data_IF_206069778525
#
_entry.id   IF_206069778525
#
_cell.length_a   1.000
_cell.length_b   1.000
_cell.length_c   1.000
_cell.angle_alpha   90.00
_cell.angle_beta   90.00
_cell.angle_gamma   90.00
#
_symmetry.space_group_name_H-M   'P 1'
#
loop_
_entity.id
_entity.type
_entity.pdbx_description
1 polymer ?
#
# COMPACT_ATOMS: atom_id res chain seq x y z
N UNK A 1 26.66 27.09 -11.90
CA UNK A 1 26.67 27.22 -9.87
C UNK A 1 27.52 28.62 -9.63
N UNK A 2 26.86 28.46 -8.64
CA UNK A 2 27.41 30.31 -7.91
C UNK A 2 28.48 29.93 -7.13
N UNK A 3 29.85 31.17 -6.76
CA UNK A 3 30.78 30.41 -6.03
C UNK A 3 30.52 30.14 -4.61
N UNK A 4 31.38 28.70 -4.31
CA UNK A 4 31.10 28.40 -2.77
C UNK A 4 31.96 29.33 -1.77
N UNK A 5 31.44 30.43 -1.31
CA UNK A 5 32.39 31.68 -0.81
C UNK A 5 32.51 31.43 0.30
N UNK A 6 31.26 31.60 1.43
CA UNK A 6 30.61 31.62 2.65
C UNK A 6 30.73 30.74 3.37
N UNK A 7 31.43 30.44 4.37
CA UNK A 7 32.34 29.20 5.42
C UNK A 7 31.92 28.39 4.77
N UNK A 8 31.78 27.24 4.92
CA UNK A 8 31.49 25.82 4.87
C UNK A 8 30.64 25.96 3.18
N UNK A 9 29.95 26.54 2.51
CA UNK A 9 29.43 26.36 1.29
C UNK A 9 28.03 25.60 0.91
N UNK A 10 27.88 24.84 2.17
CA UNK A 10 27.01 23.91 2.36
C UNK A 10 25.49 25.25 1.99
N UNK A 11 25.51 25.95 2.58
CA UNK A 11 24.01 26.76 2.35
C UNK A 11 24.07 27.46 0.97
N UNK A 12 24.95 27.89 0.31
CA UNK A 12 24.87 28.19 -0.81
C UNK A 12 24.56 27.20 -2.26
N UNK A 13 25.50 26.00 -1.73
CA UNK A 13 24.95 24.83 -2.39
C UNK A 13 23.57 24.01 -2.69
N UNK A 14 22.88 24.21 -1.06
CA UNK A 14 20.84 23.94 -0.71
C UNK A 14 20.45 25.02 -1.55
N UNK A 15 20.77 26.50 -1.55
CA UNK A 15 20.33 27.59 -2.22
C UNK A 15 20.11 27.74 -3.87
N UNK A 16 21.41 26.48 -4.49
CA UNK A 16 21.52 26.56 -5.83
C UNK A 16 20.86 25.08 -6.07
N UNK A 17 20.67 24.51 -5.32
CA UNK A 17 19.67 22.92 -5.57
C UNK A 17 18.30 23.44 -5.63
N UNK A 18 17.93 24.44 -4.65
CA UNK A 18 16.54 24.88 -4.49
C UNK A 18 15.97 25.58 -5.49
N UNK A 19 17.29 26.62 -6.07
CA UNK A 19 17.22 27.54 -7.01
C UNK A 19 15.54 27.53 -7.69
N UNK A 20 15.03 28.31 -8.38
CA UNK A 20 13.91 28.34 -9.47
C UNK A 20 14.83 28.16 -10.94
N UNK A 21 16.18 28.52 -10.66
CA UNK A 21 16.70 28.09 -12.08
C UNK A 21 17.20 26.50 -12.28
N UNK A 22 16.73 26.03 -11.23
CA UNK A 22 17.46 24.25 -11.28
C UNK A 22 16.14 23.47 -11.63
N UNK A 23 15.43 23.60 -12.53
CA UNK A 23 14.65 22.62 -12.85
C UNK A 23 14.18 21.24 -12.08
N UNK A 24 15.81 20.61 -12.22
CA UNK A 24 15.68 19.14 -11.28
C UNK A 24 14.91 18.82 -10.46
N UNK A 25 15.21 19.52 -9.45
CA UNK A 25 14.89 19.56 -7.75
C UNK A 25 13.33 19.42 -8.03
N UNK A 26 12.28 20.45 -8.22
CA UNK A 26 11.46 20.07 -8.51
C UNK A 26 10.34 19.21 -9.44
N UNK A 27 11.03 18.66 -11.01
CA UNK A 27 10.60 17.57 -11.21
C UNK A 27 10.51 16.19 -10.58
N UNK A 28 11.75 16.19 -9.96
CA UNK A 28 12.11 14.91 -9.19
C UNK A 28 11.65 14.83 -7.76
N UNK A 29 10.94 16.31 -7.40
CA UNK A 29 9.77 15.93 -6.00
C UNK A 29 8.41 15.96 -6.80
N UNK A 30 8.05 16.43 -8.06
CA UNK A 30 6.58 16.10 -8.64
C UNK A 30 6.56 14.90 -8.72
N UNK A 31 7.42 14.09 -9.42
CA UNK A 31 7.90 12.59 -9.82
C UNK A 31 7.62 12.19 -8.39
N UNK A 32 8.00 12.14 -7.56
CA UNK A 32 8.02 11.28 -6.25
C UNK A 32 6.81 11.50 -5.57
N UNK A 33 5.86 12.39 -5.53
CA UNK A 33 4.53 13.15 -5.10
C UNK A 33 3.65 11.98 -5.64
N UNK A 34 4.11 12.08 -7.26
CA UNK A 34 3.37 11.57 -8.41
C UNK A 34 3.35 9.69 -7.71
N UNK A 35 4.61 8.93 -7.53
CA UNK A 35 4.58 7.95 -8.02
C UNK A 35 4.00 7.53 -6.45
N UNK A 36 3.87 8.06 -5.16
CA UNK A 36 2.83 7.78 -4.43
C UNK A 36 1.40 7.67 -4.40
N UNK A 37 1.11 8.50 -5.25
CA UNK A 37 -0.59 8.34 -5.43
C UNK A 37 -0.83 7.13 -6.59
N UNK A 38 -0.26 7.15 -7.81
CA UNK A 38 -0.20 5.94 -8.62
C UNK A 38 0.73 5.08 -8.72
N UNK A 39 1.39 4.66 -7.79
CA UNK A 39 2.07 3.45 -7.60
C UNK A 39 3.50 3.85 -8.13
N UNK A 40 3.87 4.19 -10.17
CA UNK A 40 4.58 4.40 -11.04
C UNK A 40 5.23 5.95 -10.65
N UNK A 41 6.09 6.85 -11.31
CA UNK A 41 6.41 7.60 -11.18
C UNK A 41 6.52 7.92 -12.74
N UNK A 42 6.11 9.52 -13.07
CA UNK A 42 6.21 10.01 -14.62
C UNK A 42 7.58 9.72 -14.89
N UNK A 43 8.62 9.68 -14.40
CA UNK A 43 9.85 9.09 -14.67
C UNK A 43 9.82 7.86 -14.09
N UNK A 44 10.19 6.55 -14.47
CA UNK A 44 10.05 5.09 -13.74
C UNK A 44 11.37 5.14 -12.71
N UNK A 45 12.72 5.67 -13.05
CA UNK A 45 13.33 5.95 -12.19
C UNK A 45 13.16 6.93 -11.49
N UNK A 46 12.66 6.52 -9.74
CA UNK A 46 12.83 8.13 -9.39
C UNK A 46 14.06 8.99 -8.86
N UNK A 47 15.39 8.06 -8.63
CA UNK A 47 16.17 8.90 -8.27
C UNK A 47 17.54 8.70 -9.10
N UNK A 48 16.94 8.43 -10.77
CA UNK A 48 18.17 9.09 -11.71
C UNK A 48 17.26 9.36 -13.14
N UNK A 49 17.36 10.72 -13.08
CA UNK A 49 16.70 11.60 -14.45
C UNK A 49 17.58 11.98 -15.22
N UNK A 50 19.12 10.95 -15.44
CA UNK A 50 20.33 11.53 -16.32
C UNK A 50 19.85 10.25 -17.31
N UNK A 51 20.93 10.30 -18.29
CA UNK A 51 20.58 9.26 -19.75
C UNK A 51 20.55 8.05 -19.95
N UNK A 52 20.56 7.41 -18.37
CA UNK A 52 20.60 5.94 -18.09
C UNK A 52 19.16 6.01 -17.49
N UNK A 53 18.96 7.33 -17.31
CA UNK A 53 17.12 6.92 -16.96
C UNK A 53 16.33 7.02 -17.53
N UNK A 54 14.81 6.34 -17.25
CA UNK A 54 13.62 6.44 -17.85
C UNK A 54 12.69 7.68 -18.24
N UNK A 55 13.04 7.58 -19.91
CA UNK A 55 12.45 8.95 -19.68
C UNK A 55 10.89 9.24 -19.10
N UNK A 56 10.70 10.69 -18.93
CA UNK A 56 8.86 10.76 -18.56
C UNK A 56 7.86 10.28 -19.45
N UNK A 57 7.46 9.13 -19.13
CA UNK A 57 6.02 9.26 -19.98
C UNK A 57 4.75 10.13 -20.54
N UNK A 58 4.86 11.38 -19.71
CA UNK A 58 4.20 12.74 -20.18
C UNK A 58 5.10 13.80 -19.82
N UNK A 59 6.20 13.82 -20.54
CA UNK A 59 7.30 15.60 -20.34
C UNK A 59 6.34 16.91 -19.94
N UNK A 60 5.72 16.82 -21.10
CA UNK A 60 4.70 18.27 -20.67
C UNK A 60 4.06 18.20 -19.29
N UNK A 61 3.33 17.56 -18.92
CA UNK A 61 2.65 17.20 -17.88
C UNK A 61 3.34 17.06 -16.51
N UNK A 62 4.58 16.22 -16.52
CA UNK A 62 6.03 16.66 -15.55
C UNK A 62 6.37 18.09 -15.50
N UNK A 63 6.69 18.82 -16.65
CA UNK A 63 7.16 19.78 -16.34
C UNK A 63 6.42 21.16 -16.09
N UNK A 64 5.25 20.77 -16.31
CA UNK A 64 3.97 22.19 -16.18
C UNK A 64 3.39 21.65 -14.47
N UNK A 65 3.62 20.36 -14.23
CA UNK A 65 3.77 20.28 -12.85
C UNK A 65 4.79 21.35 -11.89
N UNK A 66 6.12 20.59 -12.47
CA UNK A 66 7.13 21.38 -11.48
C UNK A 66 7.44 22.71 -11.62
N UNK A 67 7.11 23.26 -13.24
CA UNK A 67 6.53 24.91 -12.64
C UNK A 67 5.75 25.62 -11.76
N UNK A 68 4.60 24.78 -12.31
CA UNK A 68 3.50 25.08 -10.56
C UNK A 68 3.78 24.87 -9.39
N UNK A 69 4.66 23.53 -9.28
CA UNK A 69 5.14 23.23 -8.12
C UNK A 69 6.06 24.57 -7.27
N UNK A 70 6.96 25.03 -8.00
CA UNK A 70 7.91 26.82 -7.83
C UNK A 70 6.60 27.97 -7.54
N UNK A 71 5.82 28.16 -8.57
CA UNK A 71 5.18 29.19 -8.32
C UNK A 71 3.82 28.99 -7.14
N UNK A 72 3.89 27.74 -6.20
CA UNK A 72 3.12 27.98 -5.75
C UNK A 72 3.99 27.77 -3.81
N UNK A 73 5.00 28.07 -4.49
CA UNK A 73 5.94 28.25 -3.17
C UNK A 73 6.18 26.84 -2.90
N UNK A 74 6.55 26.19 -3.90
CA UNK A 74 7.28 24.77 -3.04
C UNK A 74 5.85 24.00 -2.21
N UNK A 75 5.06 24.19 -2.31
CA UNK A 75 3.63 23.35 -1.33
C UNK A 75 3.30 21.83 -1.56
N UNK A 76 3.97 20.73 -0.96
CA UNK A 76 3.36 19.76 -0.96
C UNK A 76 1.74 19.79 -0.93
N UNK A 77 1.24 20.46 -0.08
CA UNK A 77 0.01 20.45 0.05
C UNK A 77 -1.05 20.79 -1.25
N UNK A 78 -0.56 21.90 -1.68
CA UNK A 78 -1.19 22.22 -3.06
C UNK A 78 -1.06 21.27 -4.13
N UNK A 79 0.15 20.31 -4.55
CA UNK A 79 0.49 19.96 -5.31
C UNK A 79 -0.50 18.63 -5.26
N UNK A 80 -0.25 18.01 -3.78
CA UNK A 80 -0.66 16.79 -3.79
C UNK A 80 -2.50 17.08 -4.01
N UNK A 81 -2.80 18.19 -3.49
CA UNK A 81 -4.79 18.56 -3.85
C UNK A 81 -4.84 19.04 -5.09
N UNK A 82 -3.90 19.19 -6.04
CA UNK A 82 -4.08 19.49 -7.73
C UNK A 82 -4.35 17.99 -8.44
N UNK A 83 -3.03 17.16 -7.85
CA UNK A 83 -3.47 15.77 -8.35
C UNK A 83 -4.39 14.91 -7.97
N UNK A 84 -4.65 15.04 -6.96
CA UNK A 84 -6.15 14.04 -6.12
C UNK A 84 -7.25 14.47 -6.54
N UNK A 85 -7.53 16.35 -7.09
CA UNK A 85 -8.90 16.86 -7.75
C UNK A 85 -8.65 16.54 -9.18
N UNK A 86 -7.78 16.01 -10.06
CA UNK A 86 -7.28 15.15 -11.67
C UNK A 86 -8.52 14.50 -11.69
N UNK A 87 -9.12 14.29 -12.66
CA UNK A 87 -9.82 13.36 -13.29
C UNK A 87 -9.12 12.04 -13.73
N UNK A 88 -7.61 12.17 -14.17
CA UNK A 88 -6.61 10.82 -13.72
C UNK A 88 -6.76 10.44 -12.68
N UNK A 89 -6.74 11.20 -11.49
CA UNK A 89 -6.53 10.70 -10.11
C UNK A 89 -7.82 9.52 -9.63
N UNK A 90 -8.98 10.46 -9.98
CA UNK A 90 -10.28 9.62 -9.99
C UNK A 90 -10.90 8.61 -11.37
N UNK A 91 -9.87 8.02 -12.15
CA UNK A 91 -10.29 6.67 -13.28
C UNK A 91 -10.33 5.93 -12.25
N UNK A 92 -11.35 4.87 -12.57
CA UNK A 92 -12.08 3.50 -12.23
C UNK A 92 -10.62 2.47 -12.63
N UNK A 93 -10.46 1.86 -11.64
CA UNK A 93 -9.41 0.59 -11.34
C UNK A 93 -10.14 -0.38 -12.76
N UNK A 94 -11.38 0.16 -13.23
CA UNK A 94 -11.32 -1.28 -14.08
C UNK A 94 -11.24 -1.84 -15.33
N UNK A 95 -11.02 -3.06 -15.81
CA UNK A 95 -10.35 -3.54 -17.15
C UNK A 95 -11.00 -3.06 -18.44
N UNK A 96 -10.41 -2.88 -19.15
CA UNK A 96 -10.88 -2.58 -20.97
C UNK A 96 -9.08 -3.63 -21.42
N UNK A 97 -9.85 -4.77 -22.49
CA UNK A 97 -8.91 -5.86 -23.01
C UNK A 97 -8.54 -4.81 -23.94
N UNK A 98 -9.20 -3.91 -24.73
CA UNK A 98 -8.81 -3.06 -25.93
C UNK A 98 -7.57 -2.19 -25.49
N UNK A 99 -7.89 -1.39 -24.63
CA UNK A 99 -6.55 -0.60 -23.81
C UNK A 99 -5.64 -1.36 -23.10
N UNK A 100 -5.98 -2.76 -22.44
CA UNK A 100 -4.81 -3.51 -21.93
C UNK A 100 -3.77 -3.82 -23.21
N UNK A 101 -4.17 -4.14 -23.91
CA UNK A 101 -3.49 -5.08 -25.66
C UNK A 101 -2.84 -3.56 -25.77
N UNK A 102 -2.64 -2.68 -26.13
CA UNK A 102 -1.92 -1.32 -26.10
C UNK A 102 -1.12 -0.99 -25.00
N UNK A 103 -1.73 -0.95 -23.64
CA UNK A 103 -0.71 -0.50 -22.74
C UNK A 103 -1.26 -1.36 -21.37
N UNK A 104 -0.78 -2.47 -21.58
CA UNK A 104 -1.07 -3.43 -20.04
C UNK A 104 -0.60 -2.96 -19.21
N UNK A 105 0.22 -2.00 -18.85
CA UNK A 105 0.57 -1.32 -17.17
C UNK A 105 -0.09 -0.15 -17.13
N UNK A 106 -1.09 0.04 -18.43
CA UNK A 106 -1.73 1.81 -17.73
C UNK A 106 -0.71 2.73 -17.94
N UNK A 107 0.83 2.75 -18.50
CA UNK A 107 1.88 4.13 -18.48
C UNK A 107 0.88 5.04 -19.11
N UNK A 108 -0.36 5.00 -19.64
CA UNK A 108 -0.67 6.12 -20.50
C UNK A 108 -2.08 6.44 -19.50
N UNK A 109 -2.40 5.56 -18.32
CA UNK A 109 -3.32 6.50 -17.53
C UNK A 109 -4.51 6.64 -17.98
N UNK A 110 -4.56 5.55 -18.76
CA UNK A 110 -6.21 4.79 -18.86
C UNK A 110 -6.72 4.19 -17.73
N UNK A 111 -6.45 4.34 -16.58
CA UNK A 111 -7.24 3.59 -15.63
C UNK A 111 -6.58 4.02 -14.72
N UNK A 112 -7.18 3.89 -13.29
CA UNK A 112 -6.28 4.36 -11.88
C UNK A 112 -5.57 2.47 -11.65
N UNK A 113 -4.05 2.33 -11.60
CA UNK A 113 -3.67 1.40 -11.36
C UNK A 113 -3.68 1.22 -10.13
N UNK A 114 -4.00 -0.45 -9.68
CA UNK A 114 -4.27 -1.24 -8.27
C UNK A 114 -2.76 -1.28 -7.68
N UNK A 115 -2.60 -0.78 -6.45
CA UNK A 115 -1.75 -0.74 -5.53
C UNK A 115 -1.29 -1.73 -4.16
N UNK A 116 -0.48 -2.21 -4.28
CA UNK A 116 -0.25 -3.49 -3.03
C UNK A 116 -0.33 -2.94 -1.65
N UNK A 117 -0.53 -2.68 -0.79
CA UNK A 117 -0.26 -2.54 0.65
C UNK A 117 1.06 -2.93 0.84
N UNK A 118 1.95 -1.35 1.26
CA UNK A 118 3.28 -1.72 2.32
C UNK A 118 2.60 -3.19 3.46
N UNK A 119 4.02 -3.86 3.66
CA UNK A 119 3.87 -5.09 4.74
C UNK A 119 3.42 -4.23 6.08
N UNK A 120 3.83 -2.71 6.44
CA UNK A 120 3.29 -2.13 7.52
C UNK A 120 1.64 -1.95 7.05
N UNK A 121 1.35 -1.21 6.81
CA UNK A 121 0.23 -0.70 6.11
C UNK A 121 -1.28 -2.31 6.39
N UNK A 122 -0.43 -3.19 5.82
CA UNK A 122 -1.45 -4.68 5.62
C UNK A 122 -1.26 -5.48 7.15
N UNK A 123 -0.32 -5.39 7.67
CA UNK A 123 -0.51 -5.89 9.27
C UNK A 123 -1.30 -4.73 10.00
N UNK A 124 -1.17 -3.64 9.60
CA UNK A 124 -2.20 -2.60 10.77
C UNK A 124 -3.50 -3.09 10.36
N UNK A 125 -3.93 -3.30 9.24
CA UNK A 125 -5.00 -3.56 8.15
C UNK A 125 -5.43 -4.66 9.05
N UNK A 126 -4.73 -5.98 9.28
CA UNK A 126 -5.04 -7.26 9.62
C UNK A 126 -5.81 -7.68 11.40
N UNK A 127 -4.63 -6.21 12.09
CA UNK A 127 -5.06 -6.28 13.38
C UNK A 127 -6.37 -5.16 13.74
N UNK A 128 -6.54 -4.18 12.54
CA UNK A 128 -7.40 -3.13 12.66
C UNK A 128 -9.13 -3.77 12.37
N UNK A 129 -8.67 -4.80 11.37
CA UNK A 129 -10.26 -5.82 11.39
C UNK A 129 -10.57 -6.46 12.05
N UNK A 130 -9.48 -7.29 12.17
CA UNK A 130 -9.55 -8.26 13.60
C UNK A 130 -9.81 -7.18 15.28
N UNK A 131 -9.64 -6.32 15.04
CA UNK A 131 -9.87 -5.57 16.14
C UNK A 131 -8.96 -5.06 17.63
N UNK A 132 -8.16 -6.00 17.46
CA UNK A 132 -6.55 -6.26 17.98
C UNK A 132 -5.66 -4.70 17.66
N UNK A 133 -6.06 -3.94 17.22
CA UNK A 133 -4.70 -2.90 16.90
C UNK A 133 -4.72 -1.79 18.10
N UNK A 134 -3.66 -1.51 18.61
CA UNK A 134 -3.33 -0.60 19.30
C UNK A 134 -3.11 0.41 18.77
N UNK A 135 -4.00 1.52 18.80
CA UNK A 135 -3.63 2.85 18.02
C UNK A 135 -3.03 3.92 18.94
N UNK A 136 -2.68 3.71 19.89
CA UNK A 136 -1.57 4.53 20.89
C UNK A 136 -0.35 4.94 20.07
N UNK A 137 -0.50 6.44 20.13
CA UNK A 137 0.54 7.40 19.42
C UNK A 137 1.41 7.93 20.33
N UNK A 138 3.27 7.41 19.84
CA UNK A 138 3.82 7.96 20.38
C UNK A 138 4.17 7.02 21.84
N UNK A 139 5.75 6.85 22.31
CA UNK A 139 6.16 6.26 23.00
C UNK A 139 7.31 5.28 23.19
N UNK A 140 7.79 4.67 23.44
CA UNK A 140 8.90 3.71 23.09
C UNK A 140 8.68 2.29 22.10
N UNK A 141 9.56 2.31 20.78
CA UNK A 141 10.00 1.56 20.25
C UNK A 141 9.66 -0.23 20.70
N UNK A 142 8.55 -1.12 19.99
CA UNK A 142 8.52 -1.94 20.69
C UNK A 142 8.41 -3.30 19.32
N UNK A 143 8.81 -4.75 20.17
CA UNK A 143 9.01 -5.66 19.15
C UNK A 143 7.66 -6.04 17.95
N UNK A 144 8.06 -6.21 17.11
CA UNK A 144 6.50 -6.45 16.20
C UNK A 144 5.75 -7.63 16.36
N UNK A 145 5.98 -8.56 17.24
CA UNK A 145 5.13 -9.69 17.72
C UNK A 145 4.35 -8.78 18.73
N UNK A 146 3.49 -7.45 18.97
CA UNK A 146 2.86 -6.80 19.63
C UNK A 146 1.38 -6.86 18.98
N UNK A 147 0.61 -5.69 19.11
CA UNK A 147 -0.43 -5.51 18.29
C UNK A 147 -0.41 -3.96 17.77
N UNK A 148 0.77 -3.13 18.42
CA UNK A 148 0.99 -2.21 18.06
C UNK A 148 1.12 -1.68 16.72
N UNK A 149 0.47 -0.88 15.87
CA UNK A 149 0.51 0.00 15.02
C UNK A 149 2.21 -0.18 14.14
N UNK A 150 2.53 -0.76 13.17
CA UNK A 150 3.66 -1.31 12.82
C UNK A 150 5.08 0.16 12.51
N UNK A 151 4.62 1.29 12.50
CA UNK A 151 5.14 2.41 12.38
C UNK A 151 6.00 2.94 14.03
N UNK A 152 5.61 2.07 14.90
CA UNK A 152 6.05 1.89 16.09
C UNK A 152 7.04 0.78 16.38
N UNK A 153 7.31 -0.15 15.93
CA UNK A 153 8.55 -1.11 15.93
C UNK A 153 9.82 -0.94 15.70
N UNK A 154 10.01 -1.77 16.26
CA UNK A 154 11.95 -2.10 15.74
C UNK A 154 12.32 -2.38 14.74
N UNK A 155 12.97 -1.40 13.96
CA UNK A 155 13.81 -1.85 13.19
C UNK A 155 15.21 -1.79 13.35
N UNK A 156 15.74 -2.94 12.99
CA UNK A 156 16.92 -3.22 13.52
C UNK A 156 17.62 -3.16 11.72
N UNK A 157 19.23 -2.75 11.95
CA UNK A 157 19.73 -2.68 10.49
C UNK A 157 20.62 -4.20 10.49
N UNK A 158 20.77 -4.59 11.70
CA UNK A 158 21.94 -6.07 11.30
C UNK A 158 20.71 -7.24 11.54
N UNK A 159 19.62 -7.50 11.59
CA UNK A 159 18.75 -8.56 11.96
C UNK A 159 17.25 -7.88 11.67
N UNK A 160 17.00 -8.12 10.51
CA UNK A 160 15.12 -7.26 10.63
C UNK A 160 14.69 -8.27 10.50
N UNK A 161 13.09 -7.85 10.98
CA UNK A 161 12.08 -9.09 11.19
C UNK A 161 12.21 -9.78 10.57
N UNK A 162 11.52 -11.37 10.72
CA UNK A 162 11.21 -11.75 9.27
C UNK A 162 10.07 -11.78 8.37
N UNK A 163 8.82 -10.95 9.32
CA UNK A 163 7.62 -10.66 8.26
C UNK A 163 8.07 -9.80 7.69
N UNK A 164 9.01 -8.46 8.08
CA UNK A 164 9.25 -7.71 7.14
C UNK A 164 10.37 -8.01 6.18
N UNK A 165 11.17 -8.88 6.57
CA UNK A 165 11.56 -8.93 4.80
C UNK A 165 10.38 -9.73 4.39
N UNK A 166 10.33 -10.99 4.55
CA UNK A 166 9.06 -11.81 3.43
C UNK A 166 8.44 -11.06 2.65
N UNK A 167 7.62 -9.58 3.25
CA UNK A 167 7.09 -8.52 2.38
C UNK A 167 7.80 -7.47 2.12
N UNK A 168 8.89 -7.69 1.46
CA UNK A 168 9.46 -6.90 1.19
C UNK A 168 10.04 -5.62 1.56
N UNK A 169 10.20 -5.34 2.87
CA UNK A 169 10.56 -4.11 3.56
C UNK A 169 12.22 -3.94 2.77
N UNK A 170 12.07 -2.43 3.17
CA UNK A 170 13.40 -1.75 2.34
C UNK A 170 14.59 -2.06 3.37
N UNK A 171 16.07 -2.23 2.70
CA UNK A 171 16.71 -2.44 3.66
C UNK A 171 17.34 -1.76 4.39
N UNK A 172 17.25 -1.83 5.64
CA UNK A 172 17.63 -0.73 6.14
C UNK A 172 18.82 -0.09 6.53
N UNK A 173 20.38 -0.90 5.73
CA UNK A 173 20.88 0.00 5.50
C UNK A 173 21.30 0.71 4.25
N UNK A 174 20.40 0.80 3.14
CA UNK A 174 20.49 1.65 1.99
C UNK A 174 19.84 2.08 1.64
N UNK A 175 20.03 3.36 0.83
CA UNK A 175 18.71 4.13 0.66
C UNK A 175 17.97 3.52 -0.78
N UNK A 176 16.62 3.52 -0.55
CA UNK A 176 15.63 2.80 -1.39
C UNK A 176 15.02 3.68 -2.01
N UNK A 177 15.25 4.25 -3.57
CA UNK A 177 14.08 4.90 -4.69
C UNK A 177 12.84 4.60 -4.52
N UNK A 178 12.54 3.37 -4.67
CA UNK A 178 11.02 3.30 -4.14
C UNK A 178 11.13 1.03 -4.06
N UNK A 179 10.24 0.67 -3.54
CA UNK A 179 10.07 -0.61 -2.48
C UNK A 179 10.00 -1.44 -3.61
N UNK A 180 10.91 -2.75 -3.78
CA UNK A 180 10.46 -3.44 -4.61
C UNK A 180 9.20 -4.27 -4.17
N UNK A 181 8.38 -5.00 -5.28
CA UNK A 181 7.57 -5.41 -4.79
C UNK A 181 7.10 -7.38 -5.37
N UNK A 182 7.52 -8.00 -4.93
CA UNK A 182 7.47 -9.90 -5.69
C UNK A 182 6.24 -9.96 -5.09
N UNK A 183 5.61 -10.60 -5.88
CA UNK A 183 4.45 -12.31 -5.74
C UNK A 183 5.53 -13.51 -5.84
N UNK A 184 5.81 -14.03 -4.41
CA UNK A 184 6.43 -15.23 -4.15
C UNK A 184 5.89 -16.12 -3.72
N UNK A 185 5.74 -17.22 -3.96
CA UNK A 185 4.61 -18.05 -3.25
C UNK A 185 4.93 -18.47 -1.29
N UNK A 186 6.22 -17.81 -1.37
CA UNK A 186 6.49 -17.88 0.25
C UNK A 186 5.37 -17.07 1.11
N UNK A 187 5.04 -16.10 0.38
CA UNK A 187 4.38 -14.70 0.77
C UNK A 187 2.89 -15.27 1.24
N UNK A 188 2.34 -16.31 0.28
CA UNK A 188 1.31 -16.73 0.42
C UNK A 188 0.95 -18.11 1.28
N UNK A 189 2.01 -18.76 1.36
CA UNK A 189 2.47 -20.01 2.43
C UNK A 189 2.45 -19.30 3.38
N UNK A 190 3.24 -17.93 4.35
CA UNK A 190 2.85 -17.21 5.37
C UNK A 190 1.69 -17.08 5.53
N UNK A 191 0.75 -16.19 4.88
CA UNK A 191 -0.79 -16.00 4.76
C UNK A 191 -1.25 -17.39 5.24
N UNK A 192 -1.72 -18.48 4.60
CA UNK A 192 -2.50 -19.29 4.75
C UNK A 192 -1.85 -20.43 6.25
N UNK A 193 -0.68 -20.09 6.67
CA UNK A 193 -0.35 -21.03 7.47
C UNK A 193 0.54 -20.27 8.82
N UNK A 194 0.74 -18.91 9.06
CA UNK A 194 1.26 -18.08 9.74
C UNK A 194 0.49 -18.31 11.44
N UNK A 195 1.29 -18.58 12.40
CA UNK A 195 0.71 -18.55 13.43
C UNK A 195 -0.28 -16.50 13.93
N UNK A 196 0.44 -16.09 13.36
CA UNK A 196 -0.16 -14.79 13.36
C UNK A 196 -1.44 -14.56 12.70
N UNK A 197 -1.24 -15.40 11.10
CA UNK A 197 -2.56 -15.42 10.26
C UNK A 197 -3.60 -15.76 10.98
N UNK A 198 -3.81 -17.29 11.44
CA UNK A 198 -4.47 -17.72 12.07
C UNK A 198 -4.82 -17.48 13.16
N UNK A 199 -4.03 -16.27 13.91
CA UNK A 199 -4.71 -15.53 15.34
C UNK A 199 -5.32 -14.41 15.43
N UNK A 200 -5.55 -13.77 14.27
CA UNK A 200 -6.31 -12.34 13.74
C UNK A 200 -7.40 -13.33 13.36
N UNK A 201 -7.77 -14.55 12.33
CA UNK A 201 -8.44 -15.05 11.16
C UNK A 201 -9.53 -15.42 12.76
N UNK A 202 -8.93 -15.87 14.16
CA UNK A 202 -9.90 -15.71 15.25
C UNK A 202 -10.62 -14.70 15.86
N UNK A 203 -9.76 -14.05 16.12
CA UNK A 203 -10.30 -12.85 16.53
C UNK A 203 -11.36 -12.03 15.69
N UNK A 204 -11.16 -11.88 14.19
CA UNK A 204 -11.96 -11.45 13.26
C UNK A 204 -13.62 -12.65 13.61
N UNK A 205 -13.34 -13.93 13.46
CA UNK A 205 -14.23 -14.32 13.87
C UNK A 205 -15.36 -13.84 14.90
N UNK A 206 -14.33 -14.12 16.05
CA UNK A 206 -15.16 -14.16 17.27
C UNK A 206 -15.60 -12.53 17.39
N UNK A 207 -15.31 -11.16 16.44
CA UNK A 207 -15.47 -10.19 16.52
C UNK A 207 -17.05 -9.76 15.61
N UNK A 208 -17.00 -11.14 14.28
CA UNK A 208 -18.29 -11.15 13.63
C UNK A 208 -19.14 -11.50 13.91
N UNK A 209 -19.05 -12.62 15.04
CA UNK A 209 -20.05 -13.58 15.83
C UNK A 209 -21.13 -12.50 16.83
N UNK A 210 -20.08 -11.90 17.09
CA UNK A 210 -21.06 -10.64 18.12
C UNK A 210 -21.46 -9.59 17.28
N UNK A 211 -20.92 -9.45 15.99
CA UNK A 211 -21.91 -8.32 14.99
C UNK A 211 -23.24 -8.49 14.34
N UNK A 212 -24.00 -9.84 14.57
CA UNK A 212 -24.90 -10.22 13.82
C UNK A 212 -25.56 -11.72 14.32
N UNK A 213 -27.20 -11.72 14.38
CA UNK A 213 -27.36 -13.22 14.29
C UNK A 213 -27.43 -14.28 13.49
N UNK A 214 -27.75 -13.57 11.80
CA UNK A 214 -27.71 -14.57 10.85
C UNK A 214 -26.28 -14.85 9.91
N UNK A 215 -26.21 -15.66 9.60
CA UNK A 215 -25.19 -15.64 8.50
C UNK A 215 -24.85 -14.77 7.49
N UNK A 216 -26.01 -14.30 6.93
CA UNK A 216 -26.04 -13.76 5.80
C UNK A 216 -25.65 -12.45 6.14
N UNK A 217 -26.48 -12.20 7.04
CA UNK A 217 -25.33 -10.32 7.99
C UNK A 217 -24.08 -10.40 8.28
N UNK A 218 -23.63 -11.57 8.77
CA UNK A 218 -22.37 -11.49 9.27
C UNK A 218 -21.33 -11.82 8.33
N UNK A 219 -21.54 -12.11 7.23
CA UNK A 219 -20.96 -12.14 5.44
C UNK A 219 -21.24 -10.65 5.08
N UNK A 220 -22.13 -10.58 5.22
CA UNK A 220 -22.14 -8.92 4.91
C UNK A 220 -21.27 -7.61 5.87
N UNK A 221 -21.49 -8.12 6.82
CA UNK A 221 -20.72 -7.27 7.66
C UNK A 221 -19.04 -7.31 7.59
N UNK A 222 -18.49 -8.79 7.67
CA UNK A 222 -17.51 -8.79 7.06
C UNK A 222 -17.11 -7.84 5.28
N UNK A 223 -17.96 -8.23 4.55
CA UNK A 223 -17.91 -7.38 3.51
C UNK A 223 -17.61 -6.22 3.62
N UNK A 224 -17.76 -5.56 4.64
CA UNK A 224 -18.37 -3.97 4.82
C UNK A 224 -17.01 -3.95 5.59
N UNK A 225 -16.69 -4.32 6.51
CA UNK A 225 -15.31 -4.16 7.45
C UNK A 225 -14.13 -4.29 6.77
N UNK A 226 -14.43 -5.26 5.65
CA UNK A 226 -12.55 -5.65 5.19
C UNK A 226 -12.45 -4.74 3.82
N UNK A 227 -13.41 -4.52 3.20
CA UNK A 227 -13.37 -4.02 1.73
C UNK A 227 -14.14 -2.97 1.32
N UNK A 228 -15.05 -2.46 2.18
CA UNK A 228 -15.86 -1.45 2.07
C UNK A 228 -16.85 -1.21 1.04
N UNK A 229 -17.55 -2.65 1.27
CA UNK A 229 -18.77 -2.85 0.19
C UNK A 229 -19.42 -3.76 0.93
N UNK A 230 -20.55 -3.95 -0.09
CA UNK A 230 -21.23 -5.25 0.41
C UNK A 230 -20.88 -6.67 -1.02
N UNK A 231 -21.21 -7.76 -0.40
CA UNK A 231 -20.73 -8.75 -1.16
C UNK A 231 -21.63 -8.73 -1.98
N UNK A 232 -21.46 -9.50 -3.70
CA UNK A 232 -22.49 -9.54 -4.33
C UNK A 232 -22.84 -10.98 -4.07
N UNK A 233 -24.68 -11.66 -4.83
CA UNK A 233 -24.91 -12.52 -4.65
C UNK A 233 -24.17 -13.68 -5.09
N UNK A 234 -23.53 -13.57 -5.49
CA UNK A 234 -22.80 -14.73 -5.97
C UNK A 234 -21.62 -15.10 -4.46
N UNK A 235 -21.01 -14.33 -4.05
CA UNK A 235 -19.93 -13.79 -3.22
C UNK A 235 -20.83 -14.71 -1.83
N UNK A 236 -22.27 -14.14 -1.31
CA UNK A 236 -22.87 -14.77 -0.78
C UNK A 236 -23.17 -15.90 -0.56
N UNK A 237 -23.95 -16.41 -1.74
CA UNK A 237 -23.86 -17.73 -1.43
C UNK A 237 -22.62 -18.76 -1.69
N UNK A 238 -21.60 -18.07 -2.45
CA UNK A 238 -20.29 -19.12 -2.10
C UNK A 238 -20.07 -19.28 -0.46
N UNK A 239 -20.03 -18.16 0.17
CA UNK A 239 -19.81 -18.02 1.73
C UNK A 239 -20.99 -18.57 2.57
N UNK A 240 -22.15 -18.66 2.13
CA UNK A 240 -22.97 -19.80 3.00
C UNK A 240 -23.34 -20.89 2.94
N UNK A 241 -22.88 -21.53 1.74
CA UNK A 241 -22.32 -23.22 1.04
C UNK A 241 -21.11 -23.39 1.87
N UNK A 242 -19.82 -22.44 1.48
CA UNK A 242 -19.05 -22.95 2.62
C UNK A 242 -19.14 -22.70 3.97
N UNK A 243 -19.73 -22.10 4.44
CA UNK A 243 -20.27 -22.12 6.55
C UNK A 243 -21.21 -23.46 6.61
N UNK A 244 -21.85 -24.24 5.71
CA UNK A 244 -22.55 -25.02 5.80
C UNK A 244 -21.83 -26.45 5.99
N UNK A 245 -21.30 -26.50 4.87
CA UNK A 245 -19.88 -27.61 4.14
C UNK A 245 -18.88 -28.11 5.30
N UNK A 246 -18.74 -27.29 5.74
CA UNK A 246 -17.48 -26.72 7.08
C UNK A 246 -17.84 -27.16 8.44
N UNK A 247 -19.35 -27.98 8.56
CA UNK A 247 -19.85 -27.81 9.93
C UNK A 247 -19.94 -29.88 10.12
N UNK A 248 -19.47 -30.18 9.17
CA UNK A 248 -19.28 -31.86 8.82
C UNK A 248 -17.84 -32.80 9.37
N UNK A 249 -17.06 -31.78 8.89
CA UNK A 249 -15.47 -32.12 9.13
C UNK A 249 -14.85 -32.18 10.65
N UNK A 250 -15.43 -31.98 11.48
CA UNK A 250 -14.55 -30.47 12.74
C UNK A 250 -14.36 -31.91 13.69
N UNK A 251 -13.83 -32.93 13.31
CA UNK A 251 -13.02 -33.67 14.66
C UNK A 251 -11.52 -33.55 14.35
N UNK A 252 -11.22 -33.01 13.08
CA UNK A 252 -9.20 -33.00 13.17
C UNK A 252 -9.10 -31.23 12.88
N UNK A 253 -9.74 -30.24 12.67
CA UNK A 253 -9.40 -28.94 12.24
C UNK A 253 -9.27 -28.04 13.30
N UNK A 254 -7.93 -27.18 13.24
CA UNK A 254 -7.45 -26.21 13.98
C UNK A 254 -8.12 -25.31 14.16
N UNK A 255 -9.57 -25.08 13.25
CA UNK A 255 -10.28 -23.72 12.77
C UNK A 255 -11.21 -23.99 12.94
N UNK A 256 -12.17 -23.71 13.57
CA UNK A 256 -13.88 -23.27 13.54
C UNK A 256 -14.34 -23.25 11.50
N UNK A 257 -15.30 -23.45 11.20
CA UNK A 257 -15.97 -22.46 9.99
C UNK A 257 -15.82 -21.43 10.19
N UNK A 258 -16.01 -20.82 10.71
CA UNK A 258 -16.20 -19.19 10.62
C UNK A 258 -14.64 -18.35 11.02
N UNK A 259 -13.72 -19.68 11.58
CA UNK A 259 -12.55 -19.16 11.57
C UNK A 259 -11.82 -19.28 10.56
N UNK A 260 -12.11 -20.46 9.26
CA UNK A 260 -11.40 -20.46 8.27
C UNK A 260 -11.76 -19.63 7.16
N UNK A 261 -13.44 -19.47 7.07
CA UNK A 261 -13.98 -18.50 6.37
C UNK A 261 -13.47 -16.92 6.15
N UNK A 262 -13.11 -16.37 7.60
CA UNK A 262 -12.50 -15.66 8.26
C UNK A 262 -11.04 -15.33 7.66
N UNK A 263 -9.91 -17.12 7.30
CA UNK A 263 -8.91 -16.85 7.30
C UNK A 263 -8.66 -16.73 5.52
N UNK A 264 -10.03 -17.60 5.04
CA UNK A 264 -10.17 -16.97 3.35
C UNK A 264 -10.11 -15.51 2.71
N UNK A 265 -10.96 -14.56 3.70
CA UNK A 265 -11.33 -13.54 3.48
C UNK A 265 -9.53 -12.70 3.51
N UNK A 266 -9.17 -12.62 4.43
CA UNK A 266 -8.11 -11.88 4.88
C UNK A 266 -6.62 -12.76 4.14
N UNK A 267 -6.96 -13.71 3.12
CA UNK A 267 -6.25 -13.95 2.31
C UNK A 267 -6.49 -13.46 0.88
N UNK A 268 -7.81 -12.96 0.40
CA UNK A 268 -7.99 -12.35 -0.75
C UNK A 268 -7.25 -11.29 -1.43
N UNK A 269 -6.51 -11.39 -2.38
CA UNK A 269 -6.05 -10.42 -3.42
C UNK A 269 -6.55 -9.02 -2.72
N UNK A 270 -7.96 -8.60 -2.48
CA UNK A 270 -8.89 -7.24 -2.58
C UNK A 270 -8.44 -7.06 -1.41
N UNK A 271 -8.19 -7.79 -0.33
CA UNK A 271 -7.41 -7.43 1.20
C UNK A 271 -5.89 -6.65 0.61
N UNK A 272 -4.93 -6.87 0.16
CA UNK A 272 -3.77 -6.95 0.08
C UNK A 272 -3.51 -5.96 -0.99
N UNK A 273 -4.47 -5.45 -1.94
CA UNK A 273 -4.39 -4.11 -3.14
C UNK A 273 -5.37 -3.01 -2.83
N UNK A 274 -5.17 -1.90 -2.86
CA UNK A 274 -6.16 -1.04 -2.98
C UNK A 274 -6.14 -0.31 -4.77
N UNK A 275 -7.29 0.08 -4.97
CA UNK A 275 -8.19 0.56 -6.47
C UNK A 275 -8.57 1.96 -6.47
#
# INVERSE_FOLDING_TARGET
MASLEQGSGRRELAEDIASDDNPLTARVMVNRVWQHHFGKGLVGTPSNFGALGDRPTHPELLDWLAVDFMEQGWSLKTLHRKIMLSATYMLSSEHSEQNSEIDAEARLLWRMNRRRLDVEAWRDALLAVSGNLDPTLGGENVPLTGVRRTVYTKVSRHDLDELLRLFDFPDANVTSAKRTVTTVPQQQLFVLNSEFMVSQSKALAHRLQSSADSESERIETAFKLLFGRAPSEQELQIGLTFLSTATEDQQEQKLNAWEQYAQVLLSLNEFMYID
#
